data_IF_896600054331
#
_entry.id   IF_896600054331
#
_cell.length_a   1.000
_cell.length_b   1.000
_cell.length_c   1.000
_cell.angle_alpha   90.00
_cell.angle_beta   90.00
_cell.angle_gamma   90.00
#
_symmetry.space_group_name_H-M   'P 1'
#
loop_
_entity.id
_entity.type
_entity.pdbx_description
1 polymer ?
#
# COMPACT_ATOMS: atom_id res chain seq x y z
N UNK A 1 15.86 -12.00 -2.91
CA UNK A 1 15.82 -10.84 -3.51
C UNK A 1 16.16 -10.23 -2.85
N UNK A 2 17.10 -8.66 -2.69
CA UNK A 2 18.10 -8.05 -1.69
C UNK A 2 17.08 -6.88 -2.14
N UNK A 3 16.63 -6.45 -2.94
CA UNK A 3 15.72 -5.02 -3.61
C UNK A 3 14.79 -5.38 -3.05
N UNK A 4 13.99 -6.66 -2.65
CA UNK A 4 12.62 -6.83 -2.40
C UNK A 4 12.97 -6.86 -0.45
N UNK A 5 13.90 -7.55 -0.12
CA UNK A 5 13.99 -7.21 1.18
C UNK A 5 13.93 -5.42 2.00
N UNK A 6 14.62 -4.70 0.89
CA UNK A 6 15.22 -3.74 1.35
C UNK A 6 13.89 -2.72 1.71
N UNK A 7 12.83 -3.04 0.38
CA UNK A 7 11.89 -2.52 -0.15
C UNK A 7 10.60 -2.45 1.25
N UNK A 8 10.72 -4.10 1.56
CA UNK A 8 9.79 -4.86 2.59
C UNK A 8 10.03 -4.01 3.70
N UNK A 9 11.49 -4.01 4.59
CA UNK A 9 12.09 -3.11 5.83
C UNK A 9 11.00 -1.77 5.83
N UNK A 10 11.32 -0.50 4.52
CA UNK A 10 10.95 0.40 4.46
C UNK A 10 9.29 0.65 4.69
N UNK A 11 8.69 -0.54 3.79
CA UNK A 11 7.41 -0.89 4.00
C UNK A 11 6.24 -1.02 5.23
N UNK A 12 7.43 -2.13 5.81
CA UNK A 12 6.99 -2.47 7.20
C UNK A 12 7.05 -0.92 8.29
N UNK A 13 7.96 -0.57 8.09
CA UNK A 13 8.50 0.74 8.63
C UNK A 13 7.34 1.90 8.67
N UNK A 14 7.61 2.28 7.42
CA UNK A 14 6.95 3.08 7.43
C UNK A 14 5.14 3.24 6.94
N UNK A 15 4.56 2.63 6.50
CA UNK A 15 3.41 2.34 5.52
C UNK A 15 2.70 1.01 6.68
N UNK A 16 3.15 0.67 7.18
CA UNK A 16 2.82 -0.52 8.73
C UNK A 16 1.99 -1.95 7.79
N UNK A 17 2.87 -1.99 6.41
CA UNK A 17 2.40 -3.37 5.41
C UNK A 17 3.71 -4.05 4.94
N UNK A 18 3.29 -5.25 4.75
CA UNK A 18 4.64 -5.95 4.16
C UNK A 18 4.03 -6.08 2.39
N UNK A 19 5.24 -5.92 2.06
CA UNK A 19 5.58 -6.15 0.72
C UNK A 19 5.91 -7.74 -0.21
N UNK A 20 6.04 -8.34 0.98
CA UNK A 20 6.31 -9.59 0.80
C UNK A 20 5.24 -10.52 1.25
N UNK A 21 4.37 -10.44 2.30
CA UNK A 21 3.27 -10.70 2.55
C UNK A 21 2.66 -10.24 1.62
N UNK A 22 2.38 -9.55 0.70
CA UNK A 22 1.69 -9.33 -0.39
C UNK A 22 1.60 -10.21 -1.42
N UNK A 23 2.91 -10.48 -1.99
CA UNK A 23 3.73 -11.26 -2.92
C UNK A 23 3.24 -12.46 -2.46
N UNK A 24 3.61 -13.12 -1.25
CA UNK A 24 3.17 -15.13 -1.20
C UNK A 24 1.70 -14.83 -0.86
N UNK A 25 0.74 -13.64 -0.55
CA UNK A 25 -0.45 -14.06 -1.35
C UNK A 25 -1.07 -13.49 -2.17
N UNK A 26 -0.65 -13.28 -2.93
CA UNK A 26 -0.70 -13.41 -4.48
C UNK A 26 -0.29 -14.90 -5.28
N UNK A 27 0.89 -15.24 -4.71
CA UNK A 27 1.16 -16.31 -5.41
C UNK A 27 0.17 -17.67 -4.70
N UNK A 28 -0.63 -17.41 -3.26
CA UNK A 28 -0.95 -18.60 -3.07
C UNK A 28 -2.84 -17.90 -3.42
N UNK A 29 -3.09 -17.15 -3.41
CA UNK A 29 -4.54 -17.20 -3.98
C UNK A 29 -4.85 -15.98 -5.38
N UNK A 30 -3.82 -15.98 -5.76
CA UNK A 30 -3.78 -14.87 -7.25
C UNK A 30 -4.53 -13.50 -6.86
N UNK A 31 -4.22 -12.93 -8.38
CA UNK A 31 -4.17 -11.28 -8.08
C UNK A 31 -5.53 -10.66 -8.06
N UNK A 32 -6.75 -11.76 -8.61
CA UNK A 32 -8.04 -11.26 -8.01
C UNK A 32 -8.57 -11.42 -6.48
N UNK A 33 -7.90 -12.19 -5.63
CA UNK A 33 -8.30 -11.97 -4.31
C UNK A 33 -7.52 -11.45 -3.76
N UNK A 34 -6.30 -11.01 -4.23
CA UNK A 34 -5.50 -10.03 -3.29
C UNK A 34 -6.28 -8.65 -3.70
N UNK A 35 -6.71 -8.33 -5.08
CA UNK A 35 -7.10 -6.87 -5.15
C UNK A 35 -8.39 -7.12 -4.19
N UNK A 36 -9.33 -7.77 -4.04
CA UNK A 36 -10.91 -7.73 -3.36
C UNK A 36 -9.98 -7.46 -1.90
N UNK A 37 -9.34 -8.21 -1.27
CA UNK A 37 -8.75 -7.85 0.07
C UNK A 37 -7.89 -6.60 0.07
N UNK A 38 -7.37 -5.87 -0.36
CA UNK A 38 -7.06 -4.88 -0.78
C UNK A 38 -8.13 -3.59 -0.75
N UNK A 39 -9.24 -3.75 -1.83
CA UNK A 39 -10.37 -2.75 -1.65
C UNK A 39 -10.77 -2.72 -0.17
N UNK A 40 -10.67 -3.81 0.10
CA UNK A 40 -11.68 -4.26 1.86
C UNK A 40 -10.93 -3.33 3.01
N UNK A 41 -9.14 -3.64 2.78
CA UNK A 41 -8.55 -3.35 3.96
C UNK A 41 -8.56 -2.05 3.85
N UNK A 42 -8.19 -1.32 2.39
CA UNK A 42 -7.90 -0.02 2.23
C UNK A 42 -9.09 1.33 1.69
N UNK A 43 -9.69 0.73 1.59
CA UNK A 43 -11.26 1.44 1.49
C UNK A 43 -11.61 3.25 2.35
N UNK A 44 -11.85 4.07 1.50
CA UNK A 44 -12.18 4.93 2.42
C UNK A 44 -13.97 4.99 2.37
N UNK A 45 -13.85 4.73 4.35
CA UNK A 45 -15.26 5.03 4.93
C UNK A 45 -16.52 6.15 4.24
N UNK A 46 -15.89 6.81 3.51
CA UNK A 46 -16.46 8.17 2.84
C UNK A 46 -17.47 7.48 1.31
N UNK A 47 -16.66 7.32 0.41
CA UNK A 47 -16.76 7.26 -0.61
C UNK A 47 -16.53 6.01 -1.30
N UNK A 48 -16.04 4.78 -0.63
CA UNK A 48 -15.78 3.47 -1.06
C UNK A 48 -14.49 3.22 -1.78
N UNK A 49 -13.79 4.68 -2.39
CA UNK A 49 -12.79 4.30 -2.94
C UNK A 49 -11.55 4.49 -2.19
N UNK A 50 -10.09 3.84 -2.62
CA UNK A 50 -8.69 3.34 -2.27
C UNK A 50 -8.14 4.79 -0.90
N UNK A 51 -7.63 4.07 -0.25
CA UNK A 51 -7.00 5.48 0.67
C UNK A 51 -5.49 4.85 -0.23
N UNK A 52 -4.15 5.90 0.34
CA UNK A 52 -3.20 5.55 -0.30
C UNK A 52 -2.34 5.04 1.09
N UNK A 53 -1.32 3.86 0.60
CA UNK A 53 -0.44 3.55 1.42
C UNK A 53 0.04 4.31 2.50
N UNK A 54 0.42 5.25 1.99
CA UNK A 54 2.09 6.02 2.06
C UNK A 54 1.49 7.50 2.76
N UNK A 55 -0.08 8.10 2.63
CA UNK A 55 -0.25 9.21 2.97
C UNK A 55 -1.75 9.20 3.78
N UNK A 56 -1.90 8.11 3.86
CA UNK A 56 -3.78 7.77 4.39
C UNK A 56 -4.38 8.50 3.79
N UNK A 57 -4.25 9.15 3.14
CA UNK A 57 -5.71 9.83 2.11
C UNK A 57 -6.48 9.12 1.12
N UNK A 58 -7.56 9.29 0.88
CA UNK A 58 -8.45 9.12 -0.21
C UNK A 58 -8.05 9.45 -1.68
N UNK A 59 -7.64 8.43 -2.08
CA UNK A 59 -7.58 9.42 -3.92
C UNK A 59 -8.71 9.95 -4.36
N UNK A 60 -9.76 9.78 -4.02
CA UNK A 60 -10.79 10.46 -4.09
C UNK A 60 -11.69 12.19 -3.55
N UNK A 61 -11.71 11.54 -2.14
CA UNK A 61 -11.87 12.38 -0.86
C UNK A 61 -10.82 14.15 -1.12
N UNK A 62 -9.59 13.37 -1.08
CA UNK A 62 -8.48 13.98 -0.21
C UNK A 62 -7.42 14.84 -1.39
N UNK A 63 -7.22 16.08 -1.74
CA UNK A 63 -5.96 16.36 -2.08
C UNK A 63 -4.57 15.41 -2.02
N UNK A 64 -4.32 14.37 -2.91
CA UNK A 64 -2.91 13.55 -2.88
C UNK A 64 -1.09 14.64 -3.40
N UNK A 65 -1.16 15.14 -2.72
CA UNK A 65 0.33 15.92 -3.27
C UNK A 65 1.01 14.56 -3.65
N UNK A 66 1.93 15.31 -4.78
CA UNK A 66 2.95 13.90 -4.93
C UNK A 66 4.32 13.77 -3.83
N UNK A 67 3.81 12.83 -3.18
CA UNK A 67 5.32 12.69 -2.66
C UNK A 67 6.46 13.05 -3.41
N UNK A 68 7.32 13.94 -3.46
CA UNK A 68 8.10 14.53 -3.78
C UNK A 68 9.29 13.61 -2.47
N UNK A 69 9.95 12.48 -3.35
CA UNK A 69 10.63 12.00 -1.73
C UNK A 69 11.65 12.60 -0.72
N UNK A 70 11.00 13.10 0.30
CA UNK A 70 12.24 14.51 0.72
C UNK A 70 13.34 13.19 1.22
N UNK A 71 14.43 14.38 0.20
CA UNK A 71 15.74 14.16 0.81
C UNK A 71 16.22 13.76 1.93
N UNK A 72 16.00 13.05 2.76
CA UNK A 72 16.61 12.97 4.12
C UNK A 72 17.41 13.85 4.61
N UNK A 73 17.71 15.13 4.74
CA UNK A 73 18.22 15.66 5.16
C UNK A 73 19.25 15.27 6.51
#
# INVERSE_FOLDING_TARGET
>A
CKEINRMDRRYKSNYKMSVKVNLEYIKEHGLKEFTKKQYQGYHCSNCGALKSVHNRRCFKCESIQKLVEIEKI
#
